data_IF_101498286833
#
_entry.id   IF_101498286833
#
_cell.length_a   1.000
_cell.length_b   1.000
_cell.length_c   1.000
_cell.angle_alpha   90.00
_cell.angle_beta   90.00
_cell.angle_gamma   90.00
#
_symmetry.space_group_name_H-M   'P 1'
#
loop_
_entity.id
_entity.type
_entity.pdbx_description
1 polymer ?
#
# COMPACT_ATOMS: atom_id res chain seq x y z
N UNK A 1 -8.53 -11.01 12.57
CA UNK A 1 -7.44 -10.44 11.40
C UNK A 1 -6.51 -10.32 12.62
N UNK A 2 -5.16 -10.87 11.67
CA UNK A 2 -3.88 -10.18 12.68
C UNK A 2 -2.85 -9.68 11.21
N UNK A 3 -2.56 -8.64 12.31
CA UNK A 3 -1.48 -7.71 11.46
C UNK A 3 -0.04 -7.81 12.26
N UNK A 4 1.03 -7.96 11.35
CA UNK A 4 2.28 -8.88 11.87
C UNK A 4 3.45 -7.63 11.20
N UNK A 5 3.79 -7.01 11.79
CA UNK A 5 4.99 -6.13 11.12
C UNK A 5 6.05 -6.81 11.08
N UNK A 6 6.69 -6.44 9.93
CA UNK A 6 8.07 -6.65 9.14
C UNK A 6 8.69 -5.35 9.29
N UNK A 7 10.14 -5.35 9.92
CA UNK A 7 10.95 -4.49 9.63
C UNK A 7 12.30 -4.74 9.07
N UNK A 8 12.47 -3.85 7.89
CA UNK A 8 13.35 -3.87 7.30
C UNK A 8 13.87 -2.84 7.65
N UNK A 9 14.95 -2.68 7.64
CA UNK A 9 16.42 -1.81 8.08
C UNK A 9 16.93 -1.80 6.78
N UNK A 10 16.38 -0.87 5.78
CA UNK A 10 17.23 -0.20 4.11
C UNK A 10 17.39 0.89 4.44
N UNK A 11 18.76 1.74 4.47
CA UNK A 11 19.06 2.85 4.76
C UNK A 11 18.58 3.76 2.98
N UNK A 12 17.52 4.54 3.40
CA UNK A 12 16.75 5.08 2.32
C UNK A 12 16.23 6.50 2.70
N UNK A 13 16.85 7.75 1.55
CA UNK A 13 16.69 8.60 1.50
C UNK A 13 14.90 8.99 2.03
N UNK A 14 14.48 10.29 3.02
CA UNK A 14 13.31 10.51 2.48
C UNK A 14 12.24 10.38 1.38
N UNK A 15 11.89 10.04 1.08
CA UNK A 15 10.65 9.80 -0.13
C UNK A 15 10.25 11.25 -0.21
N UNK A 16 10.18 12.39 -1.46
CA UNK A 16 9.32 13.67 -1.31
C UNK A 16 7.80 13.50 -1.48
N UNK A 17 7.26 14.40 -1.00
CA UNK A 17 5.71 14.65 -0.84
C UNK A 17 4.97 14.54 -2.33
N UNK A 18 4.19 13.29 -2.34
CA UNK A 18 4.03 12.92 -3.83
C UNK A 18 2.38 12.14 -3.89
N UNK A 19 1.50 12.53 -4.81
CA UNK A 19 0.07 12.43 -5.27
C UNK A 19 -0.29 10.47 -5.59
N UNK A 20 -1.29 10.83 -4.93
CA UNK A 20 -2.54 8.94 -5.49
C UNK A 20 -1.83 8.63 -6.74
N UNK A 21 -1.81 7.75 -6.89
CA UNK A 21 -1.92 6.38 -8.05
C UNK A 21 -2.66 5.45 -8.11
N UNK A 22 -3.81 5.47 -8.56
CA UNK A 22 -5.09 4.56 -8.21
C UNK A 22 -4.67 3.78 -9.79
N UNK A 23 -3.67 2.15 -9.34
CA UNK A 23 -3.87 1.34 -10.65
C UNK A 23 -5.14 0.60 -10.46
N UNK A 24 -6.22 0.49 -9.65
CA UNK A 24 -7.40 -0.07 -9.12
C UNK A 24 -8.73 0.54 -9.03
N UNK A 25 -9.86 -0.36 -9.53
CA UNK A 25 -11.07 -0.28 -9.53
C UNK A 25 -11.08 0.33 -8.43
N UNK A 26 -11.83 2.23 -8.58
CA UNK A 26 -12.55 2.97 -7.52
C UNK A 26 -13.71 1.63 -6.75
N UNK A 27 -13.46 1.96 -5.60
CA UNK A 27 -14.03 1.02 -4.82
C UNK A 27 -14.95 1.51 -3.75
N UNK A 28 -16.27 1.92 -3.73
CA UNK A 28 -17.60 2.55 -2.92
C UNK A 28 -17.18 2.24 -1.63
N UNK A 29 -17.02 3.37 -0.87
CA UNK A 29 -16.99 3.48 0.74
C UNK A 29 -18.32 3.69 1.09
N UNK A 30 -18.72 2.00 1.22
CA UNK A 30 -20.27 2.06 2.48
C UNK A 30 -19.56 2.49 3.86
N UNK A 31 -20.71 2.76 4.85
CA UNK A 31 -20.74 3.22 6.04
C UNK A 31 -19.35 2.48 6.72
N UNK A 32 -18.97 3.60 7.52
CA UNK A 32 -18.12 3.34 9.00
C UNK A 32 -17.24 2.09 9.17
N UNK A 33 -16.20 1.93 9.25
CA UNK A 33 -15.30 0.91 9.55
C UNK A 33 -15.35 0.83 11.14
N UNK A 34 -15.92 -0.63 11.60
CA UNK A 34 -16.30 -0.35 12.84
C UNK A 34 -15.43 -1.60 13.32
N UNK A 35 -15.14 -1.54 14.65
CA UNK A 35 -13.74 -2.45 15.50
C UNK A 35 -12.65 -2.73 14.46
N UNK A 36 -11.98 -1.96 13.96
CA UNK A 36 -10.76 -2.10 13.18
C UNK A 36 -9.64 -0.87 13.48
N UNK A 37 -9.96 -0.28 14.79
CA UNK A 37 -9.01 0.87 15.10
C UNK A 37 -7.87 0.20 15.35
N UNK A 38 -7.81 -0.70 16.43
CA UNK A 38 -6.30 -1.44 16.76
C UNK A 38 -5.94 -1.57 15.64
N UNK A 39 -6.17 -2.40 14.41
CA UNK A 39 -5.07 -2.79 12.87
C UNK A 39 -4.86 -1.46 12.01
N UNK A 40 -6.17 -0.42 12.30
CA UNK A 40 -6.17 0.81 11.85
C UNK A 40 -4.13 1.82 12.41
N UNK A 41 -4.37 1.69 13.31
CA UNK A 41 -3.43 2.09 13.88
C UNK A 41 -2.16 1.42 14.10
N UNK A 42 -2.65 -0.16 13.75
CA UNK A 42 -1.16 -0.74 13.57
C UNK A 42 -0.36 -0.29 11.95
N UNK A 43 -1.20 -0.11 11.26
CA UNK A 43 -1.02 0.25 10.09
C UNK A 43 -0.66 1.50 9.64
N UNK A 44 -1.35 2.32 10.06
CA UNK A 44 -1.00 4.16 10.29
C UNK A 44 0.72 4.03 10.77
N UNK A 45 1.12 3.27 11.94
CA UNK A 45 2.74 3.26 12.50
C UNK A 45 3.42 2.77 11.07
N UNK A 46 2.82 1.99 10.16
CA UNK A 46 4.28 1.41 9.40
C UNK A 46 4.56 2.88 8.53
N UNK A 47 2.97 3.61 7.96
CA UNK A 47 3.22 4.56 7.16
C UNK A 47 3.95 5.55 7.82
N UNK A 48 3.93 5.84 9.06
CA UNK A 48 4.31 7.12 9.81
C UNK A 48 5.75 6.69 9.83
N UNK A 49 6.78 5.93 10.02
CA UNK A 49 7.81 5.24 9.95
C UNK A 49 8.55 5.03 8.41
N UNK A 50 7.59 4.86 7.36
CA UNK A 50 8.23 5.09 5.81
C UNK A 50 8.00 6.52 5.71
N UNK A 51 7.73 7.53 6.02
CA UNK A 51 8.03 9.10 5.99
C UNK A 51 9.08 9.36 7.31
N UNK A 52 9.08 8.56 8.20
CA UNK A 52 10.89 9.25 8.67
C UNK A 52 11.74 8.53 7.75
N UNK A 53 11.58 8.06 6.70
CA UNK A 53 12.32 6.93 6.18
C UNK A 53 12.69 5.93 6.52
N UNK A 54 11.99 5.30 7.52
CA UNK A 54 12.34 3.68 7.79
C UNK A 54 11.69 2.55 7.02
N UNK A 55 12.16 1.81 6.08
CA UNK A 55 11.38 0.83 5.37
C UNK A 55 10.75 0.07 6.39
N UNK A 56 9.47 -0.31 6.02
CA UNK A 56 8.75 -1.40 6.91
C UNK A 56 7.94 -1.67 5.96
N UNK A 57 7.44 -3.38 6.57
CA UNK A 57 6.20 -3.96 5.83
C UNK A 57 5.74 -4.35 6.64
N UNK A 58 4.12 -4.61 6.74
CA UNK A 58 3.32 -5.05 7.07
C UNK A 58 2.16 -6.48 6.38
N UNK A 59 2.35 -7.26 7.21
CA UNK A 59 1.34 -8.54 6.65
C UNK A 59 0.09 -8.93 7.25
N UNK A 60 -1.14 -8.71 6.28
CA UNK A 60 -2.45 -8.36 7.32
C UNK A 60 -2.94 -9.89 7.05
N UNK A 61 -3.03 -10.96 8.21
CA UNK A 61 -3.64 -12.24 8.07
C UNK A 61 -5.33 -12.33 8.01
N UNK A 62 -6.25 -13.22 7.88
CA UNK A 62 -7.16 -13.19 8.22
C UNK A 62 -8.27 -14.46 7.10
N UNK A 63 -9.36 -14.65 8.07
CA UNK A 63 -10.77 -15.35 6.93
C UNK A 63 -11.10 -14.53 5.81
N UNK A 64 -11.39 -15.14 4.37
CA UNK A 64 -12.02 -14.41 3.22
C UNK A 64 -13.34 -13.74 3.81
N UNK A 65 -13.32 -12.90 3.85
CA UNK A 65 -14.65 -11.63 3.41
C UNK A 65 -14.43 -10.95 5.13
N UNK A 66 -13.37 -11.34 5.63
CA UNK A 66 -13.55 -10.52 7.69
C UNK A 66 -12.94 -9.18 7.35
N UNK A 67 -12.60 -8.35 5.88
CA UNK A 67 -12.87 -7.20 5.94
C UNK A 67 -11.01 -6.64 5.65
N UNK A 68 -10.42 -7.69 5.42
CA UNK A 68 -8.90 -7.15 4.47
C UNK A 68 -8.97 -6.27 3.56
N UNK A 69 -9.68 -6.34 2.60
CA UNK A 69 -9.90 -5.17 1.63
C UNK A 69 -10.29 -3.75 1.80
N UNK A 70 -11.07 -3.91 2.96
CA UNK A 70 -12.19 -2.76 3.08
C UNK A 70 -11.13 -1.88 4.07
N UNK A 71 -9.95 -2.66 5.30
CA UNK A 71 -8.91 -2.13 5.92
C UNK A 71 -7.78 -1.66 4.82
N UNK A 72 -7.63 -2.35 3.82
CA UNK A 72 -6.31 -1.64 3.18
C UNK A 72 -6.83 -0.30 2.44
N UNK A 73 -7.80 -0.21 2.36
CA UNK A 73 -8.88 0.88 1.54
C UNK A 73 -8.68 2.10 3.03
N UNK A 74 -8.94 1.87 3.87
CA UNK A 74 -8.87 2.98 4.83
C UNK A 74 -7.14 3.38 5.29
N UNK A 75 -6.40 2.27 4.79
CA UNK A 75 -4.83 2.52 5.36
C UNK A 75 -4.25 3.10 3.65
N UNK A 76 -4.75 2.96 2.68
CA UNK A 76 -4.24 3.69 1.62
C UNK A 76 -5.19 4.74 1.75
N UNK A 77 -6.68 5.42 1.94
CA UNK A 77 -6.61 6.71 2.32
C UNK A 77 -5.78 7.74 3.14
N UNK A 78 -5.23 6.76 4.33
CA UNK A 78 -4.34 7.75 5.49
C UNK A 78 -3.29 7.89 4.51
N UNK A 79 -2.48 6.67 4.17
CA UNK A 79 -1.39 7.16 3.65
C UNK A 79 -1.23 8.36 2.08
N UNK A 80 -2.44 8.48 1.37
CA UNK A 80 -2.65 9.67 0.38
C UNK A 80 -2.98 10.66 1.34
N UNK A 81 -3.67 10.84 2.66
CA UNK A 81 -3.68 12.03 3.68
C UNK A 81 -2.33 12.37 3.83
N UNK A 82 -1.56 11.78 3.97
CA UNK A 82 -0.23 11.56 4.74
C UNK A 82 0.81 12.57 3.41
N UNK A 83 0.37 12.58 2.28
CA UNK A 83 1.20 13.04 1.31
C UNK A 83 1.78 11.95 0.39
N UNK A 84 1.78 10.50 0.62
CA UNK A 84 2.62 9.36 0.14
C UNK A 84 1.99 8.78 -1.37
N UNK A 85 3.00 8.47 -1.93
CA UNK A 85 2.57 7.66 -3.05
C UNK A 85 2.58 6.65 -2.87
N UNK A 86 1.04 6.46 -3.03
CA UNK A 86 0.22 4.61 -2.73
C UNK A 86 0.03 4.23 -4.12
N UNK A 87 0.52 2.97 -4.25
CA UNK A 87 0.57 1.99 -5.33
C UNK A 87 -0.28 1.32 -4.53
N UNK A 88 -0.78 0.25 -5.82
CA UNK A 88 -1.78 -1.15 -5.33
C UNK A 88 -1.57 -2.40 -6.62
N UNK A 89 -0.84 -3.15 -6.13
CA UNK A 89 -1.40 -4.41 -7.43
C UNK A 89 -1.82 -5.40 -6.84
N UNK A 90 -2.04 -7.18 -7.54
CA UNK A 90 -2.89 -7.57 -7.03
C UNK A 90 -2.08 -8.62 -7.26
N UNK A 91 -2.17 -9.69 -6.61
CA UNK A 91 -1.82 -11.18 -6.41
C UNK A 91 -3.16 -12.04 -7.21
N UNK A 92 -2.55 -13.01 -8.63
CA UNK A 92 -3.69 -13.65 -8.91
C UNK A 92 -3.40 -15.14 -8.98
N UNK A 93 -3.71 -15.96 -8.01
CA UNK A 93 -3.80 -17.18 -8.55
C UNK A 93 -3.83 -17.76 -9.98
N UNK A 94 -3.26 -17.57 -10.85
CA UNK A 94 -3.07 -18.20 -11.98
C UNK A 94 -2.05 -19.63 -12.40
N UNK A 95 -2.32 -20.10 -11.02
CA UNK A 95 -0.97 -21.45 -11.22
C UNK A 95 -0.08 -21.63 -11.24
N UNK A 96 0.16 -22.78 -11.85
CA UNK A 96 2.25 -22.55 -12.21
C UNK A 96 2.17 -21.99 -13.46
N UNK A 97 1.35 -21.14 -14.24
CA UNK A 97 1.54 -19.61 -14.94
C UNK A 97 1.55 -18.00 -14.47
N UNK A 98 1.83 -18.05 -13.22
CA UNK A 98 1.95 -16.67 -12.89
C UNK A 98 3.33 -15.92 -12.09
N UNK A 99 3.23 -14.78 -13.45
CA UNK A 99 4.38 -14.37 -13.44
C UNK A 99 5.11 -13.61 -11.80
N UNK A 100 6.42 -13.99 -11.79
CA UNK A 100 6.97 -13.46 -10.83
C UNK A 100 6.65 -12.00 -10.74
N UNK A 101 6.80 -11.57 -9.49
CA UNK A 101 6.49 -9.77 -9.07
C UNK A 101 4.97 -9.22 -9.71
N UNK A 102 4.11 -9.66 -10.51
CA UNK A 102 3.48 -9.28 -11.30
C UNK A 102 2.50 -8.27 -10.48
N UNK A 103 2.39 -8.28 -9.07
CA UNK A 103 1.66 -6.88 -8.31
C UNK A 103 2.52 -5.86 -8.43
N UNK A 104 4.14 -5.52 -8.29
CA UNK A 104 4.65 -4.96 -8.61
C UNK A 104 5.10 -4.45 -9.63
N UNK A 105 4.68 -5.18 -10.64
CA UNK A 105 4.78 -4.85 -12.47
C UNK A 105 3.36 -4.02 -12.54
N UNK A 106 2.27 -4.60 -11.71
CA UNK A 106 1.28 -3.72 -11.88
C UNK A 106 1.21 -2.57 -11.45
N UNK A 107 1.47 -2.40 -10.12
CA UNK A 107 1.87 -1.12 -9.59
C UNK A 107 2.55 -0.10 -10.07
N UNK A 108 4.31 -0.31 -10.34
CA UNK A 108 4.97 0.58 -11.39
C UNK A 108 4.18 0.98 -12.72
N UNK A 109 3.48 -0.34 -13.89
CA UNK A 109 2.82 0.15 -15.01
C UNK A 109 1.88 0.87 -14.51
N UNK A 110 1.22 1.35 -13.49
CA UNK A 110 -0.07 2.01 -13.09
C UNK A 110 0.49 3.42 -12.91
N UNK A 111 1.70 3.93 -12.08
CA UNK A 111 2.54 4.63 -12.08
C UNK A 111 2.88 5.26 -13.08
N UNK A 112 3.65 4.57 -14.25
CA UNK A 112 3.92 5.26 -15.67
C UNK A 112 2.87 5.58 -16.35
N UNK A 113 1.83 5.29 -15.74
CA UNK A 113 0.58 5.90 -16.71
C UNK A 113 0.11 7.49 -16.79
N UNK A 114 -0.02 7.51 -14.90
CA UNK A 114 0.07 8.62 -14.41
C UNK A 114 0.32 9.75 -13.94
N UNK A 115 0.16 10.69 -13.66
CA UNK A 115 0.85 12.21 -14.24
C UNK A 115 2.20 12.25 -13.07
N UNK A 116 2.37 11.30 -12.27
CA UNK A 116 2.83 11.31 -11.40
C UNK A 116 4.51 10.33 -11.41
N UNK A 117 4.38 9.83 -13.09
CA UNK A 117 5.08 9.12 -13.74
C UNK A 117 7.04 9.50 -13.51
N UNK A 118 7.17 10.62 -13.31
CA UNK A 118 8.29 11.51 -12.71
C UNK A 118 8.61 11.19 -11.08
N UNK A 119 7.34 10.97 -10.97
CA UNK A 119 8.01 10.40 -8.88
C UNK A 119 8.89 8.91 -9.04
N UNK A 120 8.30 7.91 -10.30
CA UNK A 120 9.52 6.62 -10.39
C UNK A 120 10.74 7.51 -10.62
N UNK A 121 11.20 8.10 -10.82
CA UNK A 121 12.46 8.79 -11.59
C UNK A 121 13.09 8.90 -10.36
N UNK A 122 12.78 9.68 -9.21
CA UNK A 122 13.49 10.38 -7.76
C UNK A 122 12.81 8.99 -6.95
N UNK A 123 12.53 8.29 -7.28
CA UNK A 123 12.09 6.67 -6.40
C UNK A 123 13.27 6.01 -6.18
N UNK A 124 13.81 5.77 -7.63
CA UNK A 124 15.19 4.76 -8.21
C UNK A 124 16.26 5.67 -8.34
N UNK A 125 16.96 6.80 -7.94
CA UNK A 125 18.17 7.50 -8.65
C UNK A 125 18.37 7.74 -6.52
#
# INVERSE_FOLDING_TARGET
MEVHPLILAAEQEPIPDRSVIMGGVARPRSSELVGRTEEVTALGATIDRAGAGEGSVALIGGEAGIGKTRLLTEVEARGVEAGALVLAGGCVDLGEGGVPFSPFIEAVRALRRSPDAPALDAALA
#
